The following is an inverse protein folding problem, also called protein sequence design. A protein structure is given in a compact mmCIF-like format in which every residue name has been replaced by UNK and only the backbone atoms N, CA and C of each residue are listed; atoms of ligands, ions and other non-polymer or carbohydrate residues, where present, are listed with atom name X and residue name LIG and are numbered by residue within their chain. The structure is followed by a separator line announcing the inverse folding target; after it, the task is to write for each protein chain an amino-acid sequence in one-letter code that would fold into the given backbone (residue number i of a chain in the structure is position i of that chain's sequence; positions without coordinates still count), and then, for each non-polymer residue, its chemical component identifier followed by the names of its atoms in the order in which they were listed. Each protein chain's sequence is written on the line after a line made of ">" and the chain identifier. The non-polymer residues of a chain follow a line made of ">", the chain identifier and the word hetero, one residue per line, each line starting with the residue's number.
data_IF_929971274324
#
_entry.id   IF_929971274324
#
_cell.length_a   1.000
_cell.length_b   1.000
_cell.length_c   1.000
_cell.angle_alpha   90.00
_cell.angle_beta   90.00
_cell.angle_gamma   90.00
#
_symmetry.space_group_name_H-M   'P 1'
#
loop_
_entity.id
_entity.type
_entity.pdbx_description
1 polymer ?
#
# COMPACT_ATOMS: atom_id res chain seq x y z
N UNK A 1 -9.83 -3.95 -2.64
CA UNK A 1 -8.83 -3.56 -3.37
C UNK A 1 -7.71 -3.80 -2.95
N UNK A 2 -6.79 -4.52 -3.41
CA UNK A 2 -5.27 -4.76 -3.08
C UNK A 2 -4.39 -4.10 -3.75
N UNK A 3 -3.34 -3.51 -3.39
CA UNK A 3 -2.04 -2.67 -3.42
C UNK A 3 -1.17 -2.84 -2.42
N UNK A 4 0.42 -2.46 -3.49
CA UNK A 4 1.27 -1.94 -1.97
C UNK A 4 1.11 -0.80 -1.14
N UNK A 5 1.84 -0.83 -0.01
CA UNK A 5 1.87 1.11 0.23
C UNK A 5 3.39 1.49 0.57
N UNK A 6 4.43 1.01 -0.23
CA UNK A 6 5.83 0.80 -0.22
C UNK A 6 5.37 2.64 -0.85
N UNK A 7 6.77 3.37 0.10
CA UNK A 7 6.86 4.84 -0.36
C UNK A 7 8.74 4.56 -1.37
N UNK A 8 9.10 4.19 -2.36
CA UNK A 8 9.96 4.61 -2.81
C UNK A 8 10.33 5.10 -3.69
N UNK A 9 9.90 6.01 -4.15
CA UNK A 9 10.46 7.03 -4.90
C UNK A 9 11.41 6.55 -5.40
N UNK A 10 11.40 5.76 -6.62
CA UNK A 10 12.74 5.07 -7.61
C UNK A 10 13.65 3.79 -7.21
N UNK A 11 13.57 3.84 -5.92
CA UNK A 11 14.46 3.05 -5.52
C UNK A 11 14.79 1.42 -5.58
N UNK A 12 13.58 0.92 -6.42
CA UNK A 12 13.95 -0.41 -6.62
C UNK A 12 13.51 -1.09 -4.96
N UNK A 13 13.93 -2.52 -5.27
CA UNK A 13 13.96 -3.20 -4.25
C UNK A 13 14.49 -2.20 -3.06
N UNK A 14 12.87 -2.32 -1.74
CA UNK A 14 13.66 -2.27 -0.48
C UNK A 14 14.52 -2.28 0.32
N UNK A 15 15.36 -3.04 0.19
CA UNK A 15 16.70 -3.83 0.54
C UNK A 15 17.96 -3.34 -0.48
N UNK A 16 17.98 -3.34 -1.96
CA UNK A 16 19.48 -2.77 -2.19
C UNK A 16 18.64 -2.07 -3.39
N UNK A 17 18.44 -0.71 -2.33
CA UNK A 17 18.32 0.61 -2.90
C UNK A 17 19.34 0.99 -3.95
N UNK A 18 19.48 1.45 -5.20
CA UNK A 18 20.16 1.75 -5.98
C UNK A 18 21.45 0.46 -6.91
N UNK A 19 21.14 -0.66 -6.34
CA UNK A 19 21.90 -1.96 -6.49
C UNK A 19 20.68 -2.97 -7.03
N UNK A 20 21.15 -3.99 -7.97
CA UNK A 20 20.40 -4.96 -8.23
C UNK A 20 20.46 -6.52 -7.61
N UNK A 21 19.27 -6.46 -6.97
CA UNK A 21 19.40 -7.75 -5.99
C UNK A 21 19.71 -9.29 -6.04
N UNK A 22 21.19 -9.26 -6.60
CA UNK A 22 21.63 -10.87 -6.99
C UNK A 22 21.91 -11.74 -5.53
N UNK A 23 22.52 -12.88 -5.66
CA UNK A 23 22.47 -13.90 -4.38
C UNK A 23 23.71 -13.27 -3.43
N UNK A 24 24.72 -12.41 -4.02
CA UNK A 24 25.95 -12.16 -3.20
C UNK A 24 25.57 -10.40 -2.91
N UNK A 25 24.73 -9.94 -3.19
CA UNK A 25 24.26 -8.28 -3.13
C UNK A 25 24.02 -8.22 -1.46
N UNK A 26 24.93 -6.94 -0.74
CA UNK A 26 24.83 -6.53 0.52
C UNK A 26 23.19 -6.39 0.76
N UNK A 27 22.04 -6.85 1.36
CA UNK A 27 20.56 -6.02 1.84
C UNK A 27 20.93 -5.22 3.31
N UNK A 28 19.95 -4.24 3.33
CA UNK A 28 19.07 -3.71 4.45
C UNK A 28 19.17 -4.91 5.69
N UNK A 29 18.88 -4.15 6.72
CA UNK A 29 18.31 -5.10 7.50
C UNK A 29 16.74 -5.15 7.20
N UNK A 30 15.92 -6.12 7.46
CA UNK A 30 14.25 -6.17 7.20
C UNK A 30 13.45 -5.05 7.27
N UNK A 31 13.70 -4.25 8.69
CA UNK A 31 12.88 -3.64 9.71
C UNK A 31 13.70 -2.25 8.89
N UNK A 32 14.32 -2.06 8.08
CA UNK A 32 15.08 -0.88 7.84
C UNK A 32 14.95 -0.43 6.36
N UNK A 33 14.07 -1.64 5.89
CA UNK A 33 14.27 -1.20 4.24
C UNK A 33 13.67 0.07 4.15
N UNK A 34 13.75 0.33 2.62
CA UNK A 34 13.35 1.95 1.96
C UNK A 34 12.18 1.75 1.65
N UNK A 35 11.02 2.93 2.25
CA UNK A 35 9.48 3.10 1.93
C UNK A 35 9.02 2.21 3.40
N UNK A 36 9.11 1.26 3.86
CA UNK A 36 8.47 0.54 4.36
C UNK A 36 7.41 1.70 5.34
N UNK A 37 6.05 0.96 5.81
CA UNK A 37 5.57 1.69 6.02
C UNK A 37 5.36 1.77 7.87
N UNK A 38 5.51 2.53 8.69
CA UNK A 38 5.90 2.35 10.07
C UNK A 38 4.82 2.08 11.00
N UNK A 39 3.63 2.25 10.49
CA UNK A 39 2.02 1.65 11.33
C UNK A 39 1.61 0.81 10.65
N UNK A 40 0.22 -0.35 10.67
CA UNK A 40 -0.23 -0.96 10.13
C UNK A 40 -1.55 -0.56 9.18
N UNK A 41 -1.70 -1.26 8.25
CA UNK A 41 -2.59 -0.59 7.10
C UNK A 41 -2.96 -1.78 6.46
N UNK A 42 -4.41 -1.56 6.39
CA UNK A 42 -4.96 -3.06 5.32
C UNK A 42 -6.31 -1.96 4.76
N UNK A 43 -6.52 -2.59 3.55
CA UNK A 43 -7.83 -2.25 2.90
C UNK A 43 -8.99 -2.95 3.62
N UNK A 44 -10.77 -2.55 3.47
CA UNK A 44 -11.36 -2.95 3.92
C UNK A 44 -12.51 -3.17 2.36
N UNK A 45 -13.73 -3.71 2.21
CA UNK A 45 -14.77 -3.70 1.35
C UNK A 45 -15.47 -2.31 2.02
N UNK A 46 -16.32 -2.15 1.15
CA UNK A 46 -17.25 -0.78 1.33
C UNK A 46 -18.53 -1.32 2.25
N UNK A 47 -19.31 -2.25 2.41
CA UNK A 47 -19.76 -3.03 3.42
C UNK A 47 -19.26 -3.04 4.90
N UNK A 48 -17.97 -3.30 5.00
CA UNK A 48 -17.69 -2.90 6.01
C UNK A 48 -17.08 -2.00 6.34
N UNK A 49 -17.04 -1.46 5.50
CA UNK A 49 -16.73 0.81 5.95
C UNK A 49 -17.87 1.33 5.97
N UNK A 50 -19.09 0.67 5.52
CA UNK A 50 -20.37 1.49 6.01
C UNK A 50 -20.54 1.12 7.44
N UNK A 51 -20.28 -0.62 8.28
CA UNK A 51 -20.77 -0.33 9.06
C UNK A 51 -19.88 0.28 10.50
N UNK A 52 -18.71 0.49 10.16
CA UNK A 52 -17.44 1.38 10.99
C UNK A 52 -17.91 2.92 10.87
N UNK A 53 -18.73 3.16 9.09
CA UNK A 53 -18.57 4.61 9.65
C UNK A 53 -20.18 5.23 10.01
N UNK A 54 -21.33 4.09 10.00
CA UNK A 54 -22.76 4.34 10.09
C UNK A 54 -22.81 5.00 11.67
N UNK A 55 -21.64 4.90 12.58
CA UNK A 55 -22.07 5.05 13.82
C UNK A 55 -20.69 5.84 14.44
N UNK A 56 -19.82 6.65 13.32
CA UNK A 56 -19.08 7.25 13.41
C UNK A 56 -19.32 8.63 13.96
N UNK A 57 -19.01 9.31 15.18
CA UNK A 57 -19.12 10.28 16.12
C UNK A 57 -18.26 11.48 15.32
N UNK A 58 -18.24 12.76 16.38
CA UNK A 58 -17.74 13.85 16.16
C UNK A 58 -18.08 14.61 15.24
N UNK A 59 -17.03 15.71 14.47
CA UNK A 59 -17.92 16.88 13.92
C UNK A 59 -18.02 16.37 12.71
N UNK A 60 -19.03 16.94 11.52
CA UNK A 60 -19.85 16.59 10.36
C UNK A 60 -19.04 16.90 9.85
N UNK A 61 -18.93 16.48 8.03
CA UNK A 61 -17.60 16.31 7.66
C UNK A 61 -17.70 17.99 6.95
N UNK A 62 -16.71 18.94 7.00
CA UNK A 62 -16.19 20.09 6.66
C UNK A 62 -16.79 20.80 4.91
N UNK A 63 -16.59 19.66 4.29
CA UNK A 63 -17.01 19.81 2.63
C UNK A 63 -18.05 18.56 2.10
N UNK A 64 -18.41 19.00 1.18
CA UNK A 64 -19.53 18.48 0.48
C UNK A 64 -18.71 17.12 -0.20
N UNK A 65 -16.76 17.77 -0.75
CA UNK A 65 -16.22 16.55 -1.12
C UNK A 65 -16.00 15.60 -0.52
N UNK A 66 -15.82 15.69 1.04
CA UNK A 66 -15.34 14.33 1.78
C UNK A 66 -16.85 13.82 2.31
N UNK A 67 -18.02 13.53 1.45
CA UNK A 67 -18.86 12.39 1.60
C UNK A 67 -18.88 11.45 0.42
N UNK A 68 -18.85 10.34 0.80
CA UNK A 68 -18.65 9.57 -0.78
C UNK A 68 -20.51 8.93 -0.72
N UNK A 69 -20.13 7.90 -1.54
CA UNK A 69 -21.67 7.48 -2.01
C UNK A 69 -22.57 6.40 -1.32
N UNK A 70 -21.59 6.31 0.02
CA UNK A 70 -22.59 5.12 1.15
C UNK A 70 -23.61 6.17 2.21
N UNK A 71 -24.90 5.46 2.49
CA UNK A 71 -26.09 6.16 3.19
C UNK A 71 -25.68 6.34 4.53
N UNK A 72 -24.46 7.25 5.00
CA UNK A 72 -24.03 7.47 6.33
C UNK A 72 -23.84 9.13 6.31
N UNK A 73 -23.27 9.30 7.69
CA UNK A 73 -23.26 10.48 7.70
C UNK A 73 -22.07 11.03 7.53
N UNK A 74 -20.67 10.71 7.17
CA UNK A 74 -19.13 11.05 7.12
C UNK A 74 -18.62 11.69 8.25
N UNK A 75 -18.76 11.84 9.24
CA UNK A 75 -18.39 12.40 10.22
C UNK A 75 -16.99 11.92 10.39
N UNK A 76 -15.90 12.69 10.50
CA UNK A 76 -14.61 12.71 10.70
C UNK A 76 -14.44 12.12 11.99
N UNK A 77 -15.31 12.20 13.33
CA UNK A 77 -14.70 11.80 14.45
C UNK A 77 -14.17 12.50 15.64
N UNK A 78 -13.18 12.31 16.51
CA UNK A 78 -12.83 11.25 16.64
C UNK A 78 -14.33 10.33 17.47
N UNK A 79 -13.83 8.94 17.76
CA UNK A 79 -14.68 8.01 18.27
C UNK A 79 -16.32 7.83 17.58
N UNK A 80 -17.25 6.94 18.32
CA UNK A 80 -18.49 6.53 18.11
C UNK A 80 -19.63 7.62 18.76
N UNK A 81 -20.82 7.60 17.93
CA UNK A 81 -21.75 8.57 18.77
C UNK A 81 -22.00 7.82 20.39
N UNK A 82 -22.78 8.65 21.06
CA UNK A 82 -22.94 8.80 22.16
C UNK A 82 -23.60 7.10 22.61
N UNK A 83 -24.10 6.76 22.47
CA UNK A 83 -24.62 5.37 21.72
C UNK A 83 -23.58 3.76 22.35
N UNK A 84 -22.38 4.27 21.51
CA UNK A 84 -21.50 3.97 21.25
C UNK A 84 -20.16 4.17 21.80
N UNK A 85 -19.63 5.32 22.52
CA UNK A 85 -18.87 5.80 23.26
C UNK A 85 -17.59 5.08 23.60
N UNK A 86 -18.00 4.18 24.02
CA UNK A 86 -17.00 3.22 24.84
C UNK A 86 -16.54 2.56 23.70
N UNK A 87 -16.84 2.06 22.28
CA UNK A 87 -16.42 1.38 21.45
C UNK A 87 -14.98 1.87 20.15
N UNK A 88 -14.22 0.73 20.52
CA UNK A 88 -12.93 1.30 19.64
C UNK A 88 -12.76 0.31 18.41
N UNK A 89 -12.08 0.72 17.58
CA UNK A 89 -11.58 -0.42 16.14
C UNK A 89 -10.12 -1.01 16.84
N UNK A 90 -9.70 -2.07 16.46
CA UNK A 90 -8.97 -2.82 16.92
C UNK A 90 -8.60 -3.63 15.39
N UNK A 91 -6.95 -2.89 15.16
CA UNK A 91 -6.40 -3.91 14.09
C UNK A 91 -5.47 -4.82 14.44
N UNK A 92 -6.02 -5.87 13.31
CA UNK A 92 -5.12 -7.64 13.48
C UNK A 92 -4.55 -7.37 12.53
N UNK A 93 -3.21 -7.42 12.71
CA UNK A 93 -2.44 -7.79 10.99
C UNK A 93 -1.46 -8.62 12.02
N UNK A 94 -1.33 -9.58 10.59
CA UNK A 94 0.21 -10.79 11.19
C UNK A 94 0.91 -10.60 9.67
N UNK A 95 1.15 -10.02 8.98
CA UNK A 95 1.77 -10.19 7.58
C UNK A 95 3.36 -10.33 7.82
N UNK A 96 3.73 -10.61 7.07
CA UNK A 96 5.32 -10.48 6.96
C UNK A 96 5.98 -10.42 5.61
N UNK A 97 7.44 -10.02 5.83
CA UNK A 97 8.19 -9.47 4.85
C UNK A 97 9.17 -10.51 4.67
N UNK A 98 9.25 -10.72 3.56
CA UNK A 98 10.20 -12.23 3.27
C UNK A 98 10.83 -11.58 1.85
N UNK A 99 12.06 -12.47 1.62
CA UNK A 99 13.18 -12.50 0.17
C UNK A 99 12.76 -13.10 -0.40
N UNK A 100 12.00 -13.01 -1.59
CA UNK A 100 11.33 -13.56 -2.39
C UNK A 100 11.94 -13.85 -3.99
N UNK A 101 12.63 -15.02 -4.39
CA UNK A 101 13.12 -14.99 -5.82
C UNK A 101 11.75 -14.68 -6.43
N UNK A 102 12.34 -13.57 -7.33
CA UNK A 102 11.02 -13.19 -8.68
C UNK A 102 11.93 -13.50 -9.78
N UNK A 103 10.99 -13.96 -11.14
CA UNK A 103 11.80 -14.08 -12.42
C UNK A 103 11.33 -13.14 -13.38
N UNK A 104 12.35 -12.37 -14.58
CA UNK A 104 11.59 -11.58 -15.64
C UNK A 104 11.92 -12.74 -16.69
N UNK A 105 11.16 -12.76 -17.66
CA UNK A 105 11.62 -13.20 -18.55
C UNK A 105 12.15 -12.54 -19.71
N UNK A 106 13.20 -12.64 -20.79
CA UNK A 106 13.91 -11.72 -21.38
C UNK A 106 14.14 -12.59 -23.03
N UNK A 107 13.05 -12.15 -23.51
CA UNK A 107 13.15 -12.20 -25.46
C UNK A 107 14.38 -11.43 -26.01
N UNK A 108 14.19 -11.60 -27.06
CA UNK A 108 15.61 -11.08 -28.06
C UNK A 108 15.37 -11.01 -29.70
N UNK A 109 14.96 -10.17 -30.12
CA UNK A 109 15.34 -10.32 -31.72
C UNK A 109 16.60 -9.57 -32.12
N UNK A 110 17.49 -9.72 -32.99
CA UNK A 110 18.37 -9.11 -33.09
C UNK A 110 18.22 -8.15 -34.29
N UNK A 111 18.56 -6.79 -34.21
CA UNK A 111 18.71 -6.15 -35.20
C UNK A 111 18.94 -6.31 -36.26
N UNK A 112 18.70 -6.14 -37.43
CA UNK A 112 19.93 -6.07 -38.48
C UNK A 112 20.39 -5.13 -39.10
N UNK A 113 20.80 -3.81 -38.94
CA UNK A 113 21.20 -2.69 -39.01
C UNK A 113 21.58 -2.24 -37.62
N UNK A 114 21.17 -1.76 -36.88
CA UNK A 114 21.51 -1.33 -35.28
C UNK A 114 21.06 -2.32 -34.64
N UNK A 115 21.87 -3.20 -34.30
CA UNK A 115 21.46 -4.36 -32.81
C UNK A 115 22.17 -4.44 -31.77
N UNK A 116 22.33 -2.87 -31.70
CA UNK A 116 23.15 -1.95 -30.56
C UNK A 116 21.88 -1.01 -29.72
N UNK A 117 21.00 -0.96 -30.87
CA UNK A 117 19.43 -0.18 -30.53
C UNK A 117 18.78 -0.50 -29.95
N UNK A 118 18.15 -0.38 -28.92
CA UNK A 118 17.22 -1.15 -28.06
C UNK A 118 15.48 -0.55 -28.13
N UNK A 119 14.55 -1.41 -28.80
CA UNK A 119 13.13 -0.87 -28.48
C UNK A 119 12.69 -1.95 -27.48
N UNK A 120 12.28 -1.58 -26.24
CA UNK A 120 11.89 -2.07 -25.02
C UNK A 120 10.42 -2.46 -24.96
N UNK A 121 10.01 -3.28 -24.99
CA UNK A 121 8.47 -3.68 -24.72
C UNK A 121 8.04 -4.78 -23.50
N UNK A 122 7.42 -4.04 -22.48
CA UNK A 122 7.51 -4.79 -21.58
C UNK A 122 5.86 -4.79 -20.69
#
# INVERSE_FOLDING_TARGET
>A
QRGNVLNLNGAGDPLTPGYPAKEYTYRLDKGSGVGLPKIPVHPIGYHDAEVLLRNMGGYAPPHSSWKGNLNVSYNVGPGFTANYSTRKVKMHIYSQNEITRIYNVIGTIRGTVEPDRYVILG
#
